data_IF_727353800896
#
_entry.id   IF_727353800896
#
_cell.length_a   1.000
_cell.length_b   1.000
_cell.length_c   1.000
_cell.angle_alpha   90.00
_cell.angle_beta   90.00
_cell.angle_gamma   90.00
#
_symmetry.space_group_name_H-M   'P 1'
#
loop_
_entity.id
_entity.type
_entity.pdbx_description
1 polymer ?
#
# COMPACT_ATOMS: atom_id res chain seq x y z
N UNK A 1 -21.45 19.64 -7.23
CA UNK A 1 -20.88 20.20 -5.97
C UNK A 1 -19.84 19.34 -5.46
N UNK A 2 -18.82 19.70 -4.46
CA UNK A 2 -17.67 18.87 -4.09
C UNK A 2 -18.65 17.66 -3.00
N UNK A 3 -18.61 16.39 -3.69
CA UNK A 3 -18.77 15.12 -2.74
C UNK A 3 -18.20 15.51 -1.34
N UNK A 4 -19.34 15.15 -0.38
CA UNK A 4 -18.93 15.44 1.36
C UNK A 4 -18.01 14.24 1.45
N UNK A 5 -17.14 14.31 1.88
CA UNK A 5 -16.19 12.96 2.59
C UNK A 5 -17.31 11.92 3.40
N UNK A 6 -17.43 11.67 3.54
CA UNK A 6 -17.80 10.16 4.10
C UNK A 6 -17.24 10.00 5.73
N UNK A 7 -18.00 10.36 6.85
CA UNK A 7 -17.50 10.56 8.16
C UNK A 7 -16.73 8.89 8.16
N UNK A 8 -16.42 7.90 7.92
CA UNK A 8 -15.94 6.51 8.17
C UNK A 8 -14.25 6.70 7.67
N UNK A 9 -14.06 7.67 6.33
CA UNK A 9 -13.04 8.10 6.22
C UNK A 9 -12.60 9.44 6.95
N UNK A 10 -13.03 9.63 8.14
CA UNK A 10 -12.15 10.78 8.75
C UNK A 10 -11.10 10.80 8.98
N UNK A 11 -10.70 9.25 9.67
CA UNK A 11 -9.49 8.14 10.28
C UNK A 11 -8.14 8.84 9.30
N UNK A 12 -8.47 8.82 8.14
CA UNK A 12 -7.76 8.66 6.62
C UNK A 12 -7.39 10.28 6.32
N UNK A 13 -5.98 9.81 6.41
CA UNK A 13 -4.80 11.19 6.31
C UNK A 13 -4.85 10.81 4.93
N UNK A 14 -4.79 12.23 3.98
CA UNK A 14 -4.57 12.40 2.42
C UNK A 14 -5.47 11.42 1.88
N UNK A 15 -5.13 11.01 0.79
CA UNK A 15 -6.01 9.91 -0.23
C UNK A 15 -7.35 11.04 -0.64
N UNK A 16 -7.64 12.15 -1.23
CA UNK A 16 -8.89 13.07 -0.50
C UNK A 16 -9.75 12.65 -2.05
N UNK A 17 -9.28 12.61 -3.10
CA UNK A 17 -9.31 11.71 -4.35
C UNK A 17 -10.11 10.35 -3.94
N UNK A 18 -9.53 9.86 -3.62
CA UNK A 18 -10.02 8.15 -3.41
C UNK A 18 -11.36 8.31 -2.22
N UNK A 19 -10.61 9.09 -1.16
CA UNK A 19 -12.29 9.17 -0.19
C UNK A 19 -13.52 9.79 -1.25
N UNK A 20 -13.18 11.16 -1.65
CA UNK A 20 -14.24 11.60 -2.91
C UNK A 20 -15.19 10.57 -3.29
N UNK A 21 -14.91 9.70 -4.26
CA UNK A 21 -14.97 8.40 -5.10
C UNK A 21 -15.79 7.39 -4.25
N UNK A 22 -15.28 6.98 -3.20
CA UNK A 22 -15.37 5.72 -2.80
C UNK A 22 -16.98 6.64 -1.60
N UNK A 23 -16.98 7.68 -1.06
CA UNK A 23 -18.02 8.62 -0.69
C UNK A 23 -19.03 8.48 -1.29
N UNK A 24 -18.86 9.02 -2.81
CA UNK A 24 -19.94 8.82 -3.80
C UNK A 24 -20.57 7.37 -3.87
N UNK A 25 -19.71 6.51 -3.63
CA UNK A 25 -20.04 5.30 -4.17
C UNK A 25 -20.87 4.41 -2.61
N UNK A 26 -20.66 5.00 -1.98
CA UNK A 26 -21.51 4.43 -0.91
C UNK A 26 -22.58 5.35 -0.80
N UNK A 27 -22.77 7.17 -0.84
CA UNK A 27 -24.35 7.00 -1.03
C UNK A 27 -24.75 7.24 -2.50
N UNK A 28 -24.22 6.16 -3.75
CA UNK A 28 -25.07 5.56 -4.79
C UNK A 28 -26.02 4.27 -4.11
N UNK A 29 -24.50 3.53 -3.67
CA UNK A 29 -25.49 2.11 -3.38
C UNK A 29 -26.25 2.47 -1.92
N UNK A 30 -26.35 3.15 -1.02
CA UNK A 30 -27.28 4.07 -0.45
C UNK A 30 -28.98 4.08 -0.76
N UNK A 31 -28.58 4.79 -2.01
CA UNK A 31 -29.41 4.93 -3.13
C UNK A 31 -30.34 3.93 -3.82
N UNK A 32 -29.89 2.76 -3.72
CA UNK A 32 -30.16 1.22 -4.64
C UNK A 32 -29.68 1.84 -5.96
N UNK A 33 -28.56 2.84 -6.53
CA UNK A 33 -28.10 3.02 -7.83
C UNK A 33 -26.51 1.94 -7.59
N UNK A 34 -26.20 2.42 -8.94
CA UNK A 34 -25.29 1.08 -8.95
C UNK A 34 -24.05 2.05 -8.95
N UNK A 35 -23.06 1.23 -7.65
CA UNK A 35 -21.94 1.65 -7.07
C UNK A 35 -21.04 1.81 -7.62
N UNK A 36 -19.46 2.07 -7.61
CA UNK A 36 -18.74 1.65 -8.00
C UNK A 36 -17.83 0.47 -7.63
N UNK A 37 -17.23 -0.12 -8.88
CA UNK A 37 -16.36 -1.01 -8.88
C UNK A 37 -14.75 -0.87 -8.34
N UNK A 38 -14.69 -0.61 -6.92
CA UNK A 38 -12.90 -0.20 -6.77
C UNK A 38 -11.79 -1.17 -7.44
N UNK A 39 -11.05 -0.81 -8.11
CA UNK A 39 -9.81 -1.31 -8.02
C UNK A 39 -8.50 -0.08 -7.82
N UNK A 40 -8.01 -0.50 -6.40
CA UNK A 40 -6.97 0.37 -5.79
C UNK A 40 -5.77 -0.42 -6.59
N UNK A 41 -4.86 0.79 -7.22
CA UNK A 41 -3.63 0.35 -7.35
C UNK A 41 -2.64 1.35 -6.60
N UNK A 42 -1.93 1.24 -5.75
CA UNK A 42 -0.93 2.03 -4.59
C UNK A 42 0.45 0.60 -4.26
N UNK A 43 1.53 1.70 -4.04
CA UNK A 43 2.56 0.92 -3.64
C UNK A 43 2.56 0.45 -2.09
N UNK A 44 3.41 -0.46 -1.63
CA UNK A 44 2.51 -0.86 -0.63
C UNK A 44 2.81 0.38 0.52
N UNK A 45 1.73 0.03 1.81
CA UNK A 45 2.18 1.25 3.08
C UNK A 45 1.66 2.53 2.03
N UNK A 46 0.45 2.56 1.07
CA UNK A 46 -0.25 3.64 0.90
C UNK A 46 -1.47 3.73 1.38
N UNK A 47 -1.72 2.93 2.14
CA UNK A 47 -3.24 2.09 2.84
C UNK A 47 -4.64 2.05 2.24
N UNK A 48 -4.05 0.79 1.30
CA UNK A 48 -4.95 0.63 0.32
C UNK A 48 -6.01 -0.43 1.03
N UNK A 49 -5.16 -1.39 2.13
CA UNK A 49 -6.37 -2.08 2.85
C UNK A 49 -7.15 -1.29 3.81
N UNK A 50 -6.71 0.07 4.41
CA UNK A 50 -7.00 0.80 5.80
C UNK A 50 -8.54 1.76 4.77
N UNK A 51 -7.96 2.07 3.28
CA UNK A 51 -9.71 2.52 2.79
C UNK A 51 -10.27 1.89 2.18
N UNK A 52 -10.07 0.49 2.13
CA UNK A 52 -10.40 -0.20 1.66
C UNK A 52 -11.89 -1.03 3.21
N UNK A 53 -11.49 -1.48 3.91
CA UNK A 53 -11.89 -1.66 5.16
C UNK A 53 -13.06 -0.64 5.57
N UNK A 54 -12.23 1.12 5.64
CA UNK A 54 -13.68 1.92 5.64
C UNK A 54 -14.60 1.99 4.77
N UNK A 55 -14.29 1.56 3.32
CA UNK A 55 -15.36 1.46 2.35
C UNK A 55 -16.25 0.51 3.26
N UNK A 56 -15.75 -0.62 3.13
CA UNK A 56 -16.94 -2.06 3.68
C UNK A 56 -17.57 -1.84 4.93
N UNK A 57 -16.49 -0.71 6.03
CA UNK A 57 -17.45 -0.57 7.51
C UNK A 57 -18.60 -0.07 6.88
N UNK A 58 -18.78 1.38 6.16
CA UNK A 58 -19.75 1.51 5.71
C UNK A 58 -20.51 1.35 4.94
N UNK A 59 -20.23 0.27 4.18
CA UNK A 59 -21.55 -0.74 3.45
C UNK A 59 -22.15 -1.60 4.36
N UNK A 60 -21.56 -2.51 5.26
CA UNK A 60 -21.64 -3.13 6.07
C UNK A 60 -22.94 -2.11 7.26
N UNK A 61 -22.77 -0.84 7.58
CA UNK A 61 -23.58 -0.32 8.70
C UNK A 61 -24.76 0.13 7.25
N UNK A 62 -25.37 -0.01 6.31
CA UNK A 62 -25.91 0.19 5.08
C UNK A 62 -26.36 -1.39 5.05
N UNK A 63 -26.15 -2.05 5.61
CA UNK A 63 -26.84 -3.95 5.69
C UNK A 63 -26.69 -4.34 4.12
N UNK A 64 -25.06 -4.03 4.01
CA UNK A 64 -24.32 -4.91 2.91
C UNK A 64 -23.70 -6.35 4.01
N UNK A 65 -24.10 -7.87 3.60
CA UNK A 65 -23.14 -8.71 4.48
C UNK A 65 -21.35 -8.66 3.21
N UNK A 66 -20.67 -8.30 3.93
CA UNK A 66 -18.74 -7.89 4.12
C UNK A 66 -17.86 -8.75 4.06
N UNK A 67 -17.28 -9.32 3.08
CA UNK A 67 -16.09 -10.50 2.91
C UNK A 67 -14.59 -9.29 2.88
N UNK A 68 -13.63 -9.98 3.37
CA UNK A 68 -12.32 -9.48 3.27
C UNK A 68 -11.35 -10.63 3.34
N UNK A 69 -10.90 -10.77 1.88
CA UNK A 69 -9.59 -11.40 1.86
C UNK A 69 -8.41 -10.78 1.62
N UNK A 70 -7.30 -11.21 2.93
CA UNK A 70 -5.98 -10.31 2.66
C UNK A 70 -5.32 -11.62 1.49
N UNK A 71 -5.84 -12.41 0.98
CA UNK A 71 -4.91 -12.75 -0.37
C UNK A 71 -6.35 -13.49 -0.45
N UNK A 72 -6.26 -13.71 -1.94
CA UNK A 72 -7.45 -14.80 -2.76
C UNK A 72 -6.50 -15.86 -2.42
N UNK A 73 -5.78 -16.40 -1.93
CA UNK A 73 -5.50 -18.12 -1.73
C UNK A 73 -6.69 -18.26 -0.56
N UNK A 74 -7.02 -17.55 0.11
CA UNK A 74 -7.41 -17.94 1.18
C UNK A 74 -8.91 -18.64 0.92
N UNK A 75 -9.32 -18.50 -0.46
CA UNK A 75 -10.78 -19.16 -1.04
C UNK A 75 -9.84 -20.51 -1.71
N UNK A 76 -8.83 -20.76 -1.96
CA UNK A 76 -8.21 -21.68 -2.44
C UNK A 76 -8.69 -22.98 -2.75
N UNK A 77 -8.18 -23.32 -1.19
CA UNK A 77 -8.81 -25.08 -1.38
C UNK A 77 -10.39 -24.68 -0.80
N UNK A 78 -11.33 -25.94 -0.99
CA UNK A 78 -12.95 -26.24 -0.86
C UNK A 78 -13.12 -26.29 0.71
N UNK A 79 -13.96 -25.65 1.29
CA UNK A 79 -14.29 -25.53 2.59
C UNK A 79 -14.13 -24.20 3.38
N UNK A 80 -14.50 -23.90 3.81
CA UNK A 80 -14.14 -22.59 5.03
C UNK A 80 -14.51 -20.96 3.83
N UNK A 81 -13.35 -20.58 3.66
CA UNK A 81 -13.69 -19.15 3.21
C UNK A 81 -14.24 -19.48 1.60
N UNK A 82 -14.05 -20.50 0.43
CA UNK A 82 -14.61 -20.41 -0.11
C UNK A 82 -16.30 -21.27 -0.28
N UNK A 83 -16.29 -21.77 1.01
CA UNK A 83 -18.03 -21.74 1.32
C UNK A 83 -18.67 -20.84 1.61
N UNK A 84 -18.30 -19.78 2.50
CA UNK A 84 -18.77 -18.48 2.88
C UNK A 84 -18.93 -17.63 1.31
N UNK A 85 -17.67 -17.64 0.63
CA UNK A 85 -18.33 -16.77 -0.65
C UNK A 85 -19.33 -17.48 -1.65
N UNK A 86 -19.07 -18.79 -1.65
CA UNK A 86 -20.06 -19.17 -2.79
C UNK A 86 -21.68 -19.22 -2.17
N UNK A 87 -21.58 -19.48 -0.84
CA UNK A 87 -23.13 -18.49 0.27
C UNK A 87 -23.18 -17.32 -0.69
N UNK A 88 -22.41 -16.74 -0.14
CA UNK A 88 -22.53 -15.13 -0.31
C UNK A 88 -23.41 -14.89 -1.71
N UNK A 89 -22.31 -15.31 -2.39
CA UNK A 89 -22.89 -15.04 -4.06
C UNK A 89 -23.76 -15.40 -4.80
N UNK A 90 -24.33 -16.70 -3.98
CA UNK A 90 -25.59 -17.32 -4.35
C UNK A 90 -26.85 -16.50 -4.05
N UNK A 91 -26.90 -16.14 -2.08
CA UNK A 91 -27.80 -15.16 -1.87
C UNK A 91 -27.95 -13.91 -2.45
N UNK A 92 -29.02 -14.59 -3.57
CA UNK A 92 -29.85 -13.12 -4.32
C UNK A 92 -30.64 -12.15 -3.34
N UNK A 93 -30.44 -12.22 -2.63
CA UNK A 93 -32.00 -11.90 -1.20
C UNK A 93 -31.44 -10.25 -0.54
N UNK A 94 -30.01 -10.71 -0.04
CA UNK A 94 -29.09 -9.30 0.41
C UNK A 94 -27.87 -9.12 -0.22
N UNK A 95 -27.76 -7.56 -0.40
CA UNK A 95 -26.81 -6.78 -1.28
C UNK A 95 -25.09 -7.26 -0.43
N UNK A 96 -24.34 -7.57 -1.14
CA UNK A 96 -23.15 -7.69 -0.52
C UNK A 96 -21.87 -7.09 -1.25
N UNK A 97 -20.26 -6.54 -0.49
CA UNK A 97 -19.36 -6.15 -1.07
C UNK A 97 -18.54 -7.17 -0.53
N UNK A 98 -17.43 -7.29 -1.32
CA UNK A 98 -16.52 -8.45 -1.42
C UNK A 98 -15.47 -7.72 -1.59
N UNK A 99 -14.04 -7.61 -0.71
CA UNK A 99 -12.94 -7.19 -0.99
C UNK A 99 -11.53 -8.17 -1.26
N UNK A 100 -10.81 -8.22 -2.22
CA UNK A 100 -9.67 -8.93 -2.00
C UNK A 100 -8.35 -8.10 -2.15
N UNK A 101 -7.60 -8.20 -1.37
CA UNK A 101 -6.33 -7.66 -1.38
C UNK A 101 -5.31 -8.60 -1.97
N UNK A 102 -4.06 -7.79 -2.57
CA UNK A 102 -3.54 -8.97 -3.65
C UNK A 102 -3.71 -9.66 -4.80
N UNK A 103 -4.59 -9.04 -5.34
CA UNK A 103 -5.69 -9.10 -6.46
C UNK A 103 -5.06 -9.84 -7.33
N UNK A 104 -3.81 -9.63 -7.98
CA UNK A 104 -2.61 -10.29 -8.62
C UNK A 104 -2.01 -11.74 -8.47
N UNK A 105 -2.26 -12.26 -7.18
CA UNK A 105 -2.38 -13.21 -6.96
C UNK A 105 -3.34 -14.44 -7.73
N UNK A 106 -5.27 -14.04 -8.26
CA UNK A 106 -5.83 -14.80 -8.52
C UNK A 106 -5.34 -15.37 -10.18
N UNK A 107 -4.06 -14.60 -10.79
CA UNK A 107 -3.84 -15.09 -12.17
C UNK A 107 -2.60 -15.83 -12.43
N UNK A 108 -2.12 -15.61 -10.86
CA UNK A 108 -0.71 -16.40 -10.75
C UNK A 108 -0.69 -18.24 -10.54
N UNK A 109 -2.39 -18.39 -9.87
CA UNK A 109 -2.11 -19.40 -9.35
C UNK A 109 -3.52 -20.13 -10.16
N UNK A 110 -2.87 -21.88 -10.73
CA UNK A 110 -3.38 -22.38 -11.46
C UNK A 110 -4.67 -23.65 -10.74
N UNK A 111 -4.79 -23.22 -9.28
CA UNK A 111 -6.07 -23.70 -8.53
C UNK A 111 -7.36 -23.72 -9.40
N UNK A 112 -8.11 -24.59 -9.26
CA UNK A 112 -9.31 -24.98 -10.04
C UNK A 112 -10.56 -23.44 -9.20
N UNK A 113 -10.20 -23.67 -7.85
CA UNK A 113 -11.07 -22.28 -7.43
C UNK A 113 -10.74 -20.84 -7.42
N UNK A 114 -9.25 -20.95 -7.55
CA UNK A 114 -8.62 -19.11 -8.52
C UNK A 114 -9.51 -19.14 -9.60
N UNK A 115 -9.14 -19.97 -10.40
CA UNK A 115 -9.71 -19.86 -12.38
C UNK A 115 -11.00 -19.74 -12.06
N UNK A 116 -11.91 -20.28 -11.07
CA UNK A 116 -13.52 -20.44 -11.30
C UNK A 116 -13.62 -19.06 -10.43
N UNK A 117 -12.63 -18.37 -9.68
CA UNK A 117 -13.45 -17.07 -9.15
C UNK A 117 -12.73 -15.92 -9.91
N UNK A 118 -11.79 -15.95 -10.68
CA UNK A 118 -11.26 -15.44 -11.86
C UNK A 118 -12.21 -14.97 -12.76
N UNK A 119 -12.84 -16.02 -13.43
CA UNK A 119 -14.01 -16.48 -14.24
C UNK A 119 -15.33 -15.72 -13.97
N UNK A 120 -15.66 -15.98 -12.65
CA UNK A 120 -16.57 -14.85 -11.66
C UNK A 120 -16.69 -13.49 -11.86
N UNK A 121 -15.45 -12.95 -11.62
CA UNK A 121 -14.91 -11.89 -11.50
C UNK A 121 -15.00 -11.04 -12.65
N UNK A 122 -14.66 -11.47 -13.68
CA UNK A 122 -14.61 -11.12 -15.11
C UNK A 122 -15.87 -10.95 -15.48
N UNK A 123 -17.02 -12.07 -15.50
CA UNK A 123 -18.12 -12.13 -16.03
C UNK A 123 -18.98 -11.16 -15.24
N UNK A 124 -18.84 -11.08 -13.84
CA UNK A 124 -19.45 -10.39 -13.15
C UNK A 124 -19.35 -8.71 -13.53
N UNK A 125 -18.33 -8.28 -13.83
CA UNK A 125 -17.59 -6.86 -14.50
C UNK A 125 -17.65 -6.43 -15.87
N UNK A 126 -18.66 -7.49 -16.49
CA UNK A 126 -18.82 -7.35 -18.34
C UNK A 126 -19.82 -6.43 -18.20
N UNK A 127 -19.98 -5.08 -18.26
CA UNK A 127 -20.68 -4.10 -18.55
C UNK A 127 -22.09 -4.28 -19.67
N UNK A 128 -21.93 -5.04 -20.07
CA UNK A 128 -23.07 -5.73 -21.34
C UNK A 128 -23.76 -6.73 -20.77
N UNK A 129 -23.16 -7.42 -19.36
CA UNK A 129 -24.34 -8.44 -18.71
C UNK A 129 -24.67 -8.09 -17.23
N UNK A 130 -25.16 -6.77 -17.13
CA UNK A 130 -25.98 -6.02 -16.38
C UNK A 130 -27.28 -7.43 -16.15
N UNK A 131 -27.37 -7.95 -14.87
CA UNK A 131 -28.58 -8.60 -14.04
C UNK A 131 -28.59 -10.08 -14.90
N UNK A 132 -27.45 -10.26 -15.80
CA UNK A 132 -27.87 -11.92 -16.51
C UNK A 132 -26.86 -13.21 -15.47
N UNK A 133 -27.30 -14.09 -15.62
CA UNK A 133 -26.93 -15.33 -15.08
C UNK A 133 -25.55 -15.61 -15.53
N UNK A 134 -24.61 -15.54 -14.24
CA UNK A 134 -23.24 -15.90 -14.68
C UNK A 134 -23.26 -17.70 -14.15
N UNK A 135 -23.15 -18.20 -15.06
CA UNK A 135 -22.84 -20.03 -15.00
C UNK A 135 -21.40 -19.66 -15.08
N UNK A 136 -21.19 -21.17 -14.05
CA UNK A 136 -19.35 -20.84 -13.86
C UNK A 136 -19.25 -22.51 -13.63
N UNK A 137 -20.24 -23.30 -13.19
CA UNK A 137 -20.35 -24.84 -13.79
C UNK A 137 -22.13 -25.06 -13.34
N UNK A 138 -22.04 -26.55 -13.71
CA UNK A 138 -23.51 -27.18 -13.32
C UNK A 138 -24.08 -26.63 -11.96
N UNK A 139 -23.38 -26.54 -10.67
CA UNK A 139 -23.56 -26.85 -9.15
C UNK A 139 -23.53 -25.21 -9.31
N UNK A 140 -22.92 -24.05 -9.52
CA UNK A 140 -22.46 -22.39 -9.80
C UNK A 140 -22.88 -21.69 -10.26
N UNK A 141 -24.25 -21.19 -10.11
CA UNK A 141 -24.72 -19.73 -11.03
C UNK A 141 -24.91 -18.97 -10.06
N UNK A 142 -24.91 -17.95 -10.52
CA UNK A 142 -25.28 -16.69 -9.88
C UNK A 142 -25.32 -15.46 -10.91
N UNK A 143 -26.24 -14.24 -9.99
CA UNK A 143 -26.44 -13.15 -10.61
C UNK A 143 -25.50 -12.20 -9.85
N UNK A 144 -25.37 -11.30 -10.70
CA UNK A 144 -24.29 -10.14 -10.56
C UNK A 144 -25.48 -8.84 -10.78
N UNK A 145 -25.96 -8.09 -10.05
CA UNK A 145 -26.28 -7.05 -9.92
C UNK A 145 -25.67 -5.77 -9.43
N UNK A 146 -25.19 -4.96 -10.29
CA UNK A 146 -24.06 -3.60 -9.80
C UNK A 146 -24.70 -3.04 -8.80
N UNK A 147 -25.95 -2.84 -8.62
CA UNK A 147 -27.19 -1.69 -7.55
C UNK A 147 -26.98 -2.65 -6.59
N UNK A 148 -26.57 -3.82 -6.14
CA UNK A 148 -26.43 -4.33 -4.66
C UNK A 148 -25.41 -5.19 -4.64
N UNK A 149 -24.33 -5.05 -5.59
CA UNK A 149 -23.14 -6.36 -5.71
C UNK A 149 -21.78 -5.48 -5.62
N UNK A 150 -20.77 -5.51 -4.62
CA UNK A 150 -19.70 -4.64 -4.87
C UNK A 150 -18.56 -5.74 -4.95
N UNK A 151 -17.67 -5.52 -5.62
CA UNK A 151 -16.33 -6.28 -5.97
C UNK A 151 -15.39 -5.22 -5.83
N UNK A 152 -14.71 -5.53 -4.61
CA UNK A 152 -13.42 -4.16 -4.88
C UNK A 152 -12.06 -4.92 -4.60
N UNK A 153 -11.15 -4.82 -5.71
CA UNK A 153 -9.81 -5.19 -5.63
C UNK A 153 -8.46 -4.07 -5.23
N UNK A 154 -7.89 -4.95 -4.80
CA UNK A 154 -6.41 -4.16 -4.61
C UNK A 154 -4.83 -4.73 -4.78
N UNK A 155 -3.96 -4.42 -5.60
CA UNK A 155 -2.80 -4.33 -6.15
C UNK A 155 -1.74 -4.07 -5.71
N UNK A 156 -0.36 -4.29 -5.65
CA UNK A 156 0.50 -3.63 -6.21
C UNK A 156 1.15 -3.25 -7.53
N UNK A 157 0.72 -4.61 -8.41
CA UNK A 157 1.06 -5.00 -9.90
C UNK A 157 -0.33 -4.84 -11.13
N UNK A 158 -0.72 -4.35 -11.20
CA UNK A 158 -2.13 -3.67 -11.95
C UNK A 158 -1.79 -4.56 -13.34
N UNK A 159 -0.24 -4.72 -14.14
CA UNK A 159 -0.18 -5.51 -15.05
C UNK A 159 -0.16 -6.84 -15.09
N UNK A 160 0.09 -7.20 -13.68
CA UNK A 160 -0.24 -8.66 -13.61
C UNK A 160 -1.53 -9.31 -13.72
N UNK A 161 -2.22 -8.87 -13.20
CA UNK A 161 -3.65 -8.86 -12.78
C UNK A 161 -4.45 -9.22 -14.64
N UNK A 162 -4.11 -8.24 -15.61
CA UNK A 162 -4.14 -8.28 -16.71
C UNK A 162 -3.69 -7.60 -17.56
N UNK A 163 -2.63 -8.33 -18.13
CA UNK A 163 -1.99 -8.37 -19.74
C UNK A 163 -2.76 -7.53 -20.51
N UNK A 164 -3.88 -7.83 -20.89
CA UNK A 164 -4.84 -7.33 -21.88
C UNK A 164 -5.35 -5.93 -21.56
N UNK A 165 -5.32 -5.44 -20.51
CA UNK A 165 -6.38 -4.25 -19.67
C UNK A 165 -7.93 -4.53 -19.82
N UNK A 166 -8.15 -5.66 -20.40
CA UNK A 166 -10.03 -5.87 -20.74
C UNK A 166 -10.25 -5.62 -18.94
N UNK A 167 -9.79 -7.02 -17.95
CA UNK A 167 -10.57 -6.46 -16.31
C UNK A 167 -10.28 -4.74 -15.84
N UNK A 168 -9.25 -4.46 -15.78
CA UNK A 168 -8.73 -3.04 -15.55
C UNK A 168 -9.87 -2.36 -16.06
N UNK A 169 -10.30 -2.35 -17.57
CA UNK A 169 -11.23 -1.02 -18.48
C UNK A 169 -12.24 -1.48 -17.45
N UNK A 170 -13.06 -2.28 -16.64
CA UNK A 170 -14.65 -2.43 -16.04
C UNK A 170 -14.50 -2.27 -14.73
N UNK A 171 -12.97 -2.36 -14.14
CA UNK A 171 -13.54 -1.18 -12.50
C UNK A 171 -13.12 0.28 -12.51
N UNK A 172 -13.55 0.59 -11.74
CA UNK A 172 -13.44 1.60 -11.28
C UNK A 172 -11.63 2.17 -10.52
N UNK A 173 -11.19 2.70 -11.46
CA UNK A 173 -9.64 2.90 -10.90
C UNK A 173 -9.45 3.93 -9.86
N UNK A 174 -8.50 3.22 -8.87
CA UNK A 174 -8.31 4.21 -7.59
C UNK A 174 -6.77 4.24 -7.19
N UNK A 175 -6.48 5.08 -8.10
CA UNK A 175 -4.82 5.42 -7.52
C UNK A 175 -4.51 6.23 -6.44
N UNK A 176 -3.98 5.42 -5.50
CA UNK A 176 -3.25 6.12 -3.70
C UNK A 176 -2.04 6.76 -4.13
N UNK A 177 -1.78 8.03 -4.04
CA UNK A 177 -0.87 8.59 -3.95
C UNK A 177 0.77 8.62 -2.68
N UNK A 178 1.60 8.56 -3.02
CA UNK A 178 2.88 8.77 -1.66
C UNK A 178 2.23 9.55 -0.96
N UNK A 179 2.28 9.22 0.57
CA UNK A 179 1.96 10.54 1.23
C UNK A 179 2.97 11.32 1.31
N UNK A 180 3.06 13.04 1.49
CA UNK A 180 3.49 13.66 1.77
C UNK A 180 4.34 13.79 3.18
N UNK A 181 5.29 14.67 3.31
CA UNK A 181 6.15 14.76 4.58
C UNK A 181 5.43 15.27 6.00
N UNK A 182 4.14 16.15 6.01
CA UNK A 182 3.19 16.45 6.38
C UNK A 182 2.12 14.65 7.00
N UNK A 183 1.59 14.53 5.93
CA UNK A 183 1.16 13.44 6.18
C UNK A 183 1.17 12.51 6.60
N UNK A 184 2.69 12.04 6.66
CA UNK A 184 3.32 11.00 7.45
C UNK A 184 3.60 11.50 8.49
N UNK A 185 3.68 12.68 9.18
CA UNK A 185 3.78 13.08 10.47
C UNK A 185 2.56 12.99 11.02
N UNK A 186 1.30 13.41 10.45
CA UNK A 186 0.00 12.95 11.08
C UNK A 186 -0.23 11.61 11.61
N UNK A 187 0.19 10.98 10.23
CA UNK A 187 0.43 9.07 10.47
C UNK A 187 0.99 8.87 11.93
N UNK A 188 2.31 9.07 11.80
CA UNK A 188 2.75 8.80 13.00
C UNK A 188 2.53 9.35 14.31
N UNK A 189 1.72 10.65 14.34
CA UNK A 189 1.49 11.47 15.19
C UNK A 189 0.19 10.36 16.00
N UNK A 190 -0.84 10.02 15.27
CA UNK A 190 -2.05 9.08 15.37
C UNK A 190 -1.68 7.68 15.53
N UNK A 191 -0.48 7.17 15.36
CA UNK A 191 -0.19 5.50 15.62
C UNK A 191 0.54 5.91 16.99
N UNK A 192 1.59 6.96 17.60
CA UNK A 192 2.28 7.03 18.80
C UNK A 192 1.05 7.25 19.52
N UNK A 193 0.19 8.12 19.48
CA UNK A 193 -1.09 8.52 20.27
C UNK A 193 -1.82 7.35 20.39
N UNK A 194 -2.16 6.72 19.67
CA UNK A 194 -2.79 5.52 20.16
C UNK A 194 -2.23 4.33 20.78
N UNK A 195 -0.63 4.65 20.84
CA UNK A 195 -0.04 3.54 21.99
C UNK A 195 0.43 3.97 23.03
N UNK A 196 -0.12 5.43 23.46
CA UNK A 196 0.32 6.19 24.84
C UNK A 196 1.86 6.74 24.48
N UNK A 197 2.43 7.00 23.22
CA UNK A 197 3.61 7.49 23.16
C UNK A 197 3.18 9.19 23.22
N UNK A 198 4.72 9.25 24.13
CA UNK A 198 4.71 10.72 24.19
C UNK A 198 6.27 11.12 23.04
N UNK A 199 6.49 12.36 22.78
CA UNK A 199 7.44 12.67 22.55
C UNK A 199 8.27 14.44 22.81
N UNK A 200 8.94 14.56 22.43
CA UNK A 200 10.20 15.82 23.24
C UNK A 200 9.35 16.86 22.54
N UNK A 201 9.88 16.44 21.37
CA UNK A 201 9.51 17.97 20.49
C UNK A 201 8.93 17.80 18.71
N UNK A 202 9.27 18.46 18.15
CA UNK A 202 8.66 18.03 16.37
C UNK A 202 9.70 17.69 15.73
N UNK A 203 10.95 17.81 16.11
CA UNK A 203 12.32 17.23 15.49
C UNK A 203 12.34 15.76 15.33
N UNK A 204 11.73 14.79 16.61
CA UNK A 204 11.77 13.31 16.47
C UNK A 204 10.70 13.11 15.32
N UNK A 205 9.37 13.18 15.68
CA UNK A 205 8.78 13.12 14.28
C UNK A 205 9.14 13.51 13.13
N UNK A 206 10.02 14.80 12.95
CA UNK A 206 10.36 14.91 11.71
C UNK A 206 11.65 13.52 11.16
N UNK A 207 12.44 13.75 11.88
CA UNK A 207 13.32 12.02 11.87
C UNK A 207 12.77 11.03 11.03
N UNK A 208 11.22 10.72 12.02
CA UNK A 208 11.04 8.92 11.99
C UNK A 208 9.86 9.63 10.40
N UNK A 209 9.02 10.24 10.27
CA UNK A 209 8.67 11.10 9.03
C UNK A 209 9.32 10.83 7.81
N UNK A 210 10.38 11.39 7.82
CA UNK A 210 11.30 10.80 6.67
C UNK A 210 11.87 9.47 6.40
N UNK A 211 11.89 8.69 7.42
CA UNK A 211 12.33 7.27 6.92
C UNK A 211 11.14 6.83 6.55
N UNK A 212 9.30 7.02 6.40
CA UNK A 212 8.36 6.59 5.34
C UNK A 212 8.95 6.33 3.87
N UNK A 213 9.85 7.45 3.55
CA UNK A 213 10.07 7.48 2.02
C UNK A 213 8.21 7.62 1.10
N UNK A 214 7.49 8.01 1.52
CA UNK A 214 6.15 8.45 1.11
C UNK A 214 5.30 7.33 1.44
N UNK A 215 5.38 6.32 2.20
CA UNK A 215 4.84 5.40 2.97
C UNK A 215 4.45 5.15 4.17
N UNK A 216 3.60 4.42 4.75
CA UNK A 216 3.33 4.62 6.42
C UNK A 216 3.80 3.22 6.97
N UNK A 217 4.33 2.00 6.28
CA UNK A 217 4.52 0.87 6.58
C UNK A 217 6.14 1.07 7.39
N UNK A 218 7.21 2.08 6.70
CA UNK A 218 8.45 2.19 7.93
C UNK A 218 8.03 2.86 8.79
N UNK A 219 7.62 3.95 9.10
CA UNK A 219 7.19 4.35 10.35
C UNK A 219 6.93 3.53 11.29
N UNK A 220 5.44 2.96 10.84
CA UNK A 220 5.05 1.68 11.75
C UNK A 220 5.88 0.94 12.25
N UNK A 221 6.74 0.56 11.97
CA UNK A 221 7.96 -0.75 12.03
C UNK A 221 8.76 0.15 12.87
N UNK A 222 8.68 1.57 12.68
CA UNK A 222 9.87 2.56 13.65
C UNK A 222 9.32 2.50 14.97
N UNK A 223 7.74 2.79 14.92
CA UNK A 223 6.96 2.99 16.46
C UNK A 223 6.61 1.62 16.72
N UNK A 224 6.65 0.34 16.33
CA UNK A 224 6.49 -0.75 16.84
C UNK A 224 8.14 -1.02 17.79
N UNK A 225 9.01 -0.76 16.97
CA UNK A 225 10.33 -0.90 17.74
C UNK A 225 10.09 -0.21 18.85
N UNK A 226 10.07 1.16 18.72
CA UNK A 226 10.39 2.04 19.79
C UNK A 226 9.61 2.04 20.81
N UNK A 227 8.31 1.31 20.66
CA UNK A 227 7.71 0.18 21.70
C UNK A 227 8.46 -0.76 22.87
N UNK A 228 8.71 -1.35 21.84
CA UNK A 228 9.60 -2.82 22.07
C UNK A 228 11.22 -2.19 22.90
N UNK A 229 11.70 -1.23 22.57
CA UNK A 229 13.48 -1.07 23.03
C UNK A 229 13.10 0.26 24.41
N UNK A 230 12.02 1.09 23.77
CA UNK A 230 11.93 2.12 24.94
C UNK A 230 11.35 2.25 25.55
N UNK A 231 10.12 2.21 25.14
CA UNK A 231 8.47 1.76 25.85
C UNK A 231 7.47 3.18 25.63
N UNK A 232 7.13 3.35 26.46
CA UNK A 232 5.81 4.13 26.47
C UNK A 232 5.47 4.99 27.74
N UNK A 233 6.42 4.49 28.73
CA UNK A 233 6.73 5.54 30.38
C UNK A 233 6.80 7.01 30.03
N UNK A 234 8.11 7.46 29.22
CA UNK A 234 8.61 8.68 28.82
C UNK A 234 9.20 8.90 27.72
N UNK A 235 8.68 10.64 27.35
CA UNK A 235 8.84 11.06 26.06
C UNK A 235 10.07 10.51 25.42
N UNK A 236 9.30 10.17 24.45
CA UNK A 236 10.58 9.43 23.29
C UNK A 236 11.57 10.92 23.06
N UNK A 237 12.45 10.73 23.12
CA UNK A 237 13.81 11.77 23.09
C UNK A 237 14.53 11.43 21.60
N UNK A 238 15.32 12.70 21.34
CA UNK A 238 15.96 12.24 19.50
C UNK A 238 16.92 10.93 19.84
N UNK A 239 17.70 10.65 21.16
CA UNK A 239 18.94 10.10 20.94
C UNK A 239 18.07 8.59 21.03
N UNK A 240 17.37 8.15 21.87
CA UNK A 240 15.92 7.18 21.62
C UNK A 240 15.78 7.01 19.98
N UNK A 241 15.14 8.07 19.56
CA UNK A 241 15.31 8.01 17.97
C UNK A 241 16.49 7.46 17.11
N UNK A 242 17.35 7.91 17.46
CA UNK A 242 18.65 7.38 16.73
C UNK A 242 18.98 6.04 16.96
N UNK A 243 19.27 6.16 18.61
CA UNK A 243 19.32 4.07 19.08
C UNK A 243 18.36 3.54 18.29
N UNK A 244 17.08 3.26 18.36
CA UNK A 244 15.97 2.62 17.27
C UNK A 244 16.40 2.39 15.62
N UNK A 245 17.09 3.67 15.17
CA UNK A 245 16.92 3.48 13.74
C UNK A 245 18.43 2.96 13.59
N UNK A 246 19.64 2.86 14.53
CA UNK A 246 20.88 1.93 14.39
C UNK A 246 20.48 0.55 14.75
N UNK A 247 19.79 0.35 15.48
CA UNK A 247 19.21 -0.94 15.99
C UNK A 247 18.51 -1.62 15.25
N UNK A 248 17.64 -0.72 13.88
CA UNK A 248 16.74 -1.37 12.47
C UNK A 248 17.95 -1.11 11.42
N UNK A 249 18.97 -0.54 11.50
CA UNK A 249 20.42 -0.46 10.68
C UNK A 249 19.31 0.31 9.39
N UNK A 250 18.57 1.22 9.71
CA UNK A 250 17.80 2.36 9.04
C UNK A 250 18.87 3.63 9.37
N UNK A 251 19.06 4.29 8.10
CA UNK A 251 19.88 5.33 8.32
C UNK A 251 18.51 6.52 8.48
N UNK A 252 18.76 8.16 8.81
CA UNK A 252 18.31 9.22 8.88
C UNK A 252 17.58 8.93 7.00
N UNK A 253 16.40 9.80 7.02
CA UNK A 253 15.83 9.49 5.74
C UNK A 253 15.59 8.01 4.63
N UNK A 254 15.32 7.27 5.92
CA UNK A 254 15.18 6.07 5.33
C UNK A 254 15.67 5.61 4.43
N UNK A 255 17.10 5.74 4.40
CA UNK A 255 18.41 4.89 3.70
C UNK A 255 18.68 3.44 4.37
N UNK A 256 18.75 2.53 3.61
CA UNK A 256 19.35 1.15 4.12
C UNK A 256 20.94 1.31 3.81
N UNK A 257 21.51 0.11 4.54
CA UNK A 257 23.09 -0.33 4.76
C UNK A 257 23.34 -0.20 2.63
N UNK A 258 22.60 -0.40 2.02
CA UNK A 258 23.23 -0.71 0.80
C UNK A 258 23.04 0.43 0.00
N UNK A 259 21.97 0.97 0.31
CA UNK A 259 22.11 2.69 -0.22
C UNK A 259 23.26 4.05 0.13
N UNK A 260 23.47 3.83 1.43
CA UNK A 260 24.49 4.26 2.24
C UNK A 260 26.00 3.68 1.64
N UNK A 261 26.32 2.62 1.27
CA UNK A 261 27.49 1.78 0.90
C UNK A 261 27.66 2.53 -0.78
N UNK A 262 26.45 2.81 -1.63
CA UNK A 262 26.09 2.92 -3.02
C UNK A 262 26.81 4.81 -3.00
N UNK A 263 26.44 5.56 -2.06
CA UNK A 263 26.88 6.76 -1.89
C UNK A 263 28.28 6.73 -1.58
N UNK A 264 28.70 5.93 -0.46
CA UNK A 264 30.26 5.76 0.04
C UNK A 264 31.06 5.30 -1.21
N UNK A 265 30.88 4.65 -2.33
CA UNK A 265 31.46 4.13 -2.86
C UNK A 265 31.70 4.65 -4.20
N UNK A 266 30.52 6.32 -4.50
CA UNK A 266 30.36 7.30 -5.64
C UNK A 266 30.84 8.53 -4.71
N UNK A 267 31.57 8.80 -3.73
CA UNK A 267 32.01 9.61 -3.32
C UNK A 267 33.16 10.55 -4.26
N UNK A 268 34.06 9.35 -4.64
CA UNK A 268 35.61 9.88 -5.01
C UNK A 268 35.33 9.85 -6.10
N UNK A 269 34.61 8.79 -6.95
CA UNK A 269 34.71 8.51 -8.18
C UNK A 269 33.28 7.57 -8.78
N UNK A 270 33.27 7.95 -9.92
CA UNK A 270 31.66 7.32 -10.66
C UNK A 270 31.98 6.33 -10.79
N UNK A 271 30.61 5.14 -10.44
CA UNK A 271 30.41 4.34 -10.79
C UNK A 271 29.40 3.80 -11.46
N UNK A 272 29.57 2.58 -12.17
CA UNK A 272 28.84 1.47 -13.07
C UNK A 272 27.79 1.29 -12.10
N UNK A 273 26.94 0.70 -12.49
CA UNK A 273 25.86 -0.34 -12.31
C UNK A 273 26.82 -1.80 -11.40
N UNK A 274 27.13 -2.37 -12.68
CA UNK A 274 27.89 -3.59 -12.61
C UNK A 274 28.82 -3.97 -11.58
N UNK A 275 29.23 -2.14 -11.21
CA UNK A 275 30.66 -2.61 -10.49
C UNK A 275 29.92 -2.29 -8.87
N UNK A 276 29.01 -1.78 -8.79
CA UNK A 276 27.79 -2.13 -7.39
C UNK A 276 27.73 -3.05 -7.11
N UNK A 277 27.01 -3.45 -8.12
CA UNK A 277 26.19 -4.97 -8.31
C UNK A 277 27.59 -5.95 -7.76
N UNK A 278 28.61 -6.31 -8.04
CA UNK A 278 29.35 -6.89 -7.63
C UNK A 278 29.86 -6.67 -6.61
N UNK A 279 30.02 -5.59 -6.06
CA UNK A 279 30.20 -4.91 -4.68
C UNK A 279 29.66 -5.41 -3.58
N UNK A 280 28.49 -5.14 -3.93
CA UNK A 280 27.45 -5.15 -3.01
C UNK A 280 26.23 -6.96 -3.67
N UNK A 281 26.66 -8.21 -3.58
CA UNK A 281 25.90 -9.39 -4.54
C UNK A 281 24.24 -9.45 -3.58
N UNK A 282 24.36 -9.02 -2.52
CA UNK A 282 22.74 -8.70 -1.72
C UNK A 282 21.93 -8.23 -2.88
N UNK A 283 22.41 -7.15 -3.67
CA UNK A 283 21.36 -5.97 -4.50
C UNK A 283 20.88 -6.72 -5.42
N UNK A 284 19.71 -6.65 -6.29
CA UNK A 284 19.68 -7.10 -7.29
C UNK A 284 19.22 -6.09 -8.26
N UNK A 285 19.32 -6.50 -9.39
CA UNK A 285 19.10 -4.90 -10.44
C UNK A 285 17.80 -4.02 -10.34
N UNK A 286 17.12 -4.60 -10.18
CA UNK A 286 15.48 -3.88 -9.83
C UNK A 286 15.96 -3.31 -8.33
N UNK A 287 16.20 -3.71 -7.28
CA UNK A 287 16.43 -2.81 -6.37
C UNK A 287 17.21 -1.27 -6.55
N UNK A 288 18.42 -2.13 -7.21
CA UNK A 288 19.36 -1.08 -7.49
C UNK A 288 18.69 0.48 -8.62
N UNK A 289 17.82 0.09 -9.37
CA UNK A 289 17.12 1.53 -9.81
C UNK A 289 16.19 2.01 -8.88
N UNK A 290 15.43 1.42 -8.03
CA UNK A 290 14.77 2.05 -6.82
C UNK A 290 15.63 2.28 -6.01
N UNK A 291 16.82 1.96 -5.74
CA UNK A 291 18.27 3.19 -4.69
C UNK A 291 18.29 4.59 -5.67
N UNK A 292 18.14 4.08 -7.08
CA UNK A 292 18.64 5.33 -7.62
C UNK A 292 17.75 6.19 -7.86
N UNK A 293 16.54 5.67 -7.91
CA UNK A 293 14.82 6.72 -8.26
C UNK A 293 14.90 7.32 -7.08
N UNK A 294 14.96 6.96 -5.93
CA UNK A 294 14.99 7.51 -4.49
C UNK A 294 16.14 8.74 -4.37
N UNK A 295 17.42 7.94 -4.47
CA UNK A 295 18.88 8.81 -4.38
C UNK A 295 18.79 10.15 -5.29
N UNK A 296 18.43 10.07 -6.58
CA UNK A 296 18.70 11.02 -7.64
C UNK A 296 16.92 12.16 -7.72
N UNK A 297 15.86 11.87 -7.00
CA UNK A 297 14.86 12.16 -6.29
C UNK A 297 15.71 13.76 -5.81
N UNK A 298 14.56 15.41 -6.90
CA UNK A 298 14.97 16.09 -6.36
C UNK A 298 14.79 16.77 -4.67
N UNK A 299 14.17 16.08 -4.02
CA UNK A 299 14.03 15.96 -2.51
C UNK A 299 15.16 15.78 -1.71
N UNK A 300 15.79 14.58 -2.56
CA UNK A 300 16.99 13.77 -1.64
C UNK A 300 18.33 14.45 -2.34
N UNK A 301 18.31 14.49 -4.02
CA UNK A 301 19.23 14.39 -4.53
C UNK A 301 21.03 14.36 -3.87
N UNK A 302 20.98 13.10 -3.50
CA UNK A 302 22.39 12.40 -3.11
C UNK A 302 23.33 11.94 -3.92
N UNK A 303 22.52 11.49 -4.53
CA UNK A 303 23.50 10.88 -6.14
C UNK A 303 23.14 11.37 -7.48
N UNK A 304 23.87 11.78 -8.61
CA UNK A 304 23.86 12.36 -9.67
C UNK A 304 23.99 11.07 -10.53
N UNK A 305 23.18 11.40 -11.81
CA UNK A 305 23.72 10.43 -13.12
C UNK A 305 24.70 11.08 -14.01
N UNK A 306 25.60 10.29 -14.42
CA UNK A 306 26.35 11.15 -15.36
C UNK A 306 26.58 10.23 -16.48
N UNK A 307 27.52 10.11 -17.66
CA UNK A 307 27.27 9.41 -18.75
C UNK A 307 28.28 8.24 -18.37
N UNK A 308 28.87 8.28 -17.37
CA UNK A 308 30.25 7.62 -17.24
C UNK A 308 29.83 6.92 -16.12
N UNK A 309 28.44 7.00 -14.88
CA UNK A 309 27.89 6.45 -14.11
C UNK A 309 27.72 6.89 -12.65
N UNK A 310 27.67 6.70 -11.82
CA UNK A 310 26.92 7.52 -10.50
C UNK A 310 27.76 8.11 -9.76
N UNK A 311 27.74 9.36 -8.95
CA UNK A 311 28.33 9.85 -8.34
C UNK A 311 27.84 10.72 -7.21
N UNK A 312 28.18 11.01 -5.73
CA UNK A 312 27.75 11.18 -4.95
C UNK A 312 27.98 12.78 -4.81
N UNK A 313 26.57 13.57 -5.11
CA UNK A 313 26.57 15.04 -5.17
C UNK A 313 27.14 15.77 -3.98
N UNK A 314 26.98 16.55 -4.07
CA UNK A 314 27.53 17.71 -2.27
C UNK A 314 26.43 17.66 -1.81
N UNK A 315 25.46 17.39 -1.95
CA UNK A 315 24.36 16.93 -0.58
C UNK A 315 24.87 15.23 -0.04
N UNK A 316 24.78 14.79 -0.96
CA UNK A 316 25.15 13.27 -0.57
C UNK A 316 26.36 13.43 0.36
N UNK A 317 27.52 13.81 -0.05
CA UNK A 317 28.47 14.05 0.80
C UNK A 317 28.10 14.55 2.31
N UNK A 318 27.77 15.40 2.60
CA UNK A 318 27.34 16.23 3.18
C UNK A 318 26.14 15.04 4.66
N UNK A 319 25.42 14.44 3.85
CA UNK A 319 24.40 13.70 4.60
C UNK A 319 25.34 12.18 5.42
N UNK A 320 26.71 11.53 4.23
CA UNK A 320 27.29 11.30 4.73
C UNK A 320 29.01 11.67 6.06
N UNK A 321 28.49 12.96 5.86
CA UNK A 321 29.52 13.68 6.77
C UNK A 321 28.36 13.41 8.01
N UNK A 322 27.18 13.45 7.89
CA UNK A 322 26.22 13.82 8.85
C UNK A 322 25.89 12.66 9.58
N UNK A 323 26.03 12.00 9.44
CA UNK A 323 25.46 9.64 9.75
C UNK A 323 26.98 9.51 10.38
N UNK A 324 28.15 9.90 9.56
CA UNK A 324 29.21 9.47 10.58
C UNK A 324 29.70 10.33 11.95
N UNK A 325 29.14 11.65 11.88
CA UNK A 325 29.11 12.60 12.74
C UNK A 325 27.80 12.06 13.88
N UNK A 326 27.14 11.36 13.75
CA UNK A 326 25.50 10.83 14.77
C UNK A 326 26.49 9.05 14.96
N UNK A 327 27.38 8.66 14.66
CA UNK A 327 27.76 7.28 15.03
C UNK A 327 27.15 6.56 14.52
N UNK A 328 26.30 6.58 13.05
CA UNK A 328 26.00 5.51 12.21
C UNK A 328 26.87 4.84 11.38
N UNK A 329 27.86 5.57 11.03
CA UNK A 329 29.29 4.71 10.26
C UNK A 329 30.26 4.70 11.53
N UNK A 330 31.31 3.67 11.25
CA UNK A 330 32.30 3.62 11.65
C UNK A 330 33.18 4.02 11.25
#
# INVERSE_FOLDING_TARGET
MPTTIHPNFSGIVGQNRSKELLSAGIEAASAGRAAIQPLIDAPPGCGKTEIAHRYLDALAAQGFRTMRLASPREIRLAGGAWDDFVAMVMDYTTPYAIYFDEAHEMVEDNVKNMSTLFTFIRKAMDRTNDNRDIVLSEEFSTRFDRSKNIIMLSTNFVHKLDRSGALQSRFDHLKLDLYREDELKQILTRMMTKNGMRWENEDVLTVISRCGRGTARPIKNIVEQTLTVVGNDRPLTMDDTMRVLRLMKLFPKGLCTEEVQLLQMAVNREIKDNQFLATVPSVEPAQLRMFKGYLTSPEVNFLGITPRGMETTKRGKQYLSLITSKGFLD
#
